data_IF_051482850318
#
_entry.id   IF_051482850318
#
_cell.length_a   1.000
_cell.length_b   1.000
_cell.length_c   1.000
_cell.angle_alpha   90.00
_cell.angle_beta   90.00
_cell.angle_gamma   90.00
#
_symmetry.space_group_name_H-M   'P 1'
#
loop_
_entity.id
_entity.type
_entity.pdbx_description
1 polymer ?
#
# COMPACT_ATOMS: atom_id res chain seq x y z
N UNK A 1 1.68 -5.46 -17.08
CA UNK A 1 2.56 -3.72 -17.32
C UNK A 1 1.89 -2.70 -17.93
N UNK A 2 1.73 -3.44 -19.23
CA UNK A 2 0.90 -1.73 -19.41
C UNK A 2 -0.09 -0.86 -18.81
N UNK A 3 -0.56 -1.39 -18.33
CA UNK A 3 -1.83 -0.74 -17.13
C UNK A 3 -0.69 0.24 -16.27
N UNK A 4 0.04 -0.42 -15.54
CA UNK A 4 0.54 0.10 -14.02
C UNK A 4 1.77 1.24 -14.85
N UNK A 5 2.31 1.36 -16.19
CA UNK A 5 2.68 2.09 -16.90
C UNK A 5 1.76 3.50 -16.74
N UNK A 6 0.75 3.15 -17.65
CA UNK A 6 -0.26 4.32 -17.57
C UNK A 6 -0.68 4.96 -16.59
N UNK A 7 -1.06 4.17 -15.07
CA UNK A 7 -1.43 5.10 -14.26
C UNK A 7 -0.23 6.03 -13.29
N UNK A 8 0.83 5.23 -13.80
CA UNK A 8 2.27 5.89 -13.03
C UNK A 8 2.35 7.30 -13.85
N UNK A 9 2.66 7.06 -15.10
CA UNK A 9 3.01 8.26 -16.16
C UNK A 9 2.05 9.24 -15.98
N UNK A 10 0.97 8.73 -16.11
CA UNK A 10 -0.02 10.06 -15.88
C UNK A 10 0.11 10.48 -14.69
N UNK A 11 0.23 9.73 -13.55
CA UNK A 11 -0.05 10.13 -11.84
C UNK A 11 1.49 11.23 -12.28
N UNK A 12 2.32 10.95 -13.27
CA UNK A 12 2.98 12.18 -12.94
C UNK A 12 3.24 13.11 -13.66
N UNK A 13 2.56 13.19 -14.81
CA UNK A 13 2.04 14.27 -15.70
C UNK A 13 1.14 15.26 -14.56
N UNK A 14 0.34 14.46 -13.96
CA UNK A 14 -0.69 15.21 -13.39
C UNK A 14 -0.33 16.39 -11.88
N UNK A 15 1.06 15.89 -11.80
CA UNK A 15 1.88 15.98 -10.25
C UNK A 15 2.77 17.46 -10.76
N UNK A 16 3.73 17.04 -11.61
CA UNK A 16 4.44 18.02 -12.54
C UNK A 16 4.22 19.19 -12.96
N UNK A 17 5.20 20.11 -12.89
CA UNK A 17 4.20 22.09 -13.22
C UNK A 17 4.62 21.81 -14.88
N UNK A 18 5.26 20.69 -15.52
CA UNK A 18 4.87 21.14 -16.99
C UNK A 18 3.75 21.00 -17.94
N UNK A 19 4.18 20.41 -18.84
CA UNK A 19 3.34 19.54 -19.93
C UNK A 19 4.22 19.17 -20.70
N UNK A 20 4.97 18.16 -20.62
CA UNK A 20 5.30 17.14 -21.30
C UNK A 20 4.76 15.88 -21.08
N UNK A 21 4.20 15.33 -21.77
CA UNK A 21 3.98 13.74 -21.30
C UNK A 21 5.08 12.48 -21.09
N UNK A 22 4.58 12.15 -19.80
CA UNK A 22 6.31 11.06 -19.15
C UNK A 22 5.51 10.38 -20.21
N UNK A 23 7.10 9.39 -20.20
CA UNK A 23 6.80 8.21 -21.13
C UNK A 23 6.36 7.90 -21.88
N UNK A 24 5.68 6.70 -22.12
CA UNK A 24 4.70 6.89 -23.33
C UNK A 24 3.70 6.69 -22.70
N UNK A 25 2.91 6.29 -22.07
CA UNK A 25 1.62 6.29 -21.43
C UNK A 25 1.07 7.45 -20.70
N UNK A 26 1.40 8.32 -20.61
CA UNK A 26 1.42 10.18 -19.72
C UNK A 26 -0.17 10.18 -20.37
N UNK A 27 0.01 11.83 -19.78
CA UNK A 27 -1.61 12.40 -20.26
C UNK A 27 -1.75 13.78 -19.30
N UNK A 28 -1.46 15.09 -20.59
CA UNK A 28 -1.24 16.04 -19.95
C UNK A 28 -2.63 16.77 -20.75
N UNK A 29 -2.63 18.50 -20.88
CA UNK A 29 -3.75 18.54 -21.20
C UNK A 29 -4.29 18.41 -22.15
N UNK A 30 -3.76 17.74 -23.87
CA UNK A 30 -3.94 16.85 -24.70
C UNK A 30 -4.94 16.08 -24.39
N UNK A 31 -4.77 15.23 -23.65
CA UNK A 31 -5.41 14.13 -23.82
C UNK A 31 -6.44 14.89 -23.09
N UNK A 32 -6.78 15.42 -21.68
CA UNK A 32 -7.59 16.18 -20.48
C UNK A 32 -8.91 16.62 -21.58
N UNK A 33 -8.16 17.70 -22.85
CA UNK A 33 -9.02 18.44 -23.37
C UNK A 33 -9.79 18.11 -24.87
N UNK A 34 -9.71 16.13 -24.45
CA UNK A 34 -10.35 15.21 -25.77
C UNK A 34 -11.64 14.96 -25.07
N UNK A 35 -11.86 15.04 -23.95
CA UNK A 35 -12.59 13.86 -23.12
C UNK A 35 -14.13 14.52 -23.23
N UNK A 36 -15.35 13.92 -23.13
CA UNK A 36 -16.39 14.67 -23.28
C UNK A 36 -16.82 15.42 -22.24
N UNK A 37 -16.23 15.86 -21.00
CA UNK A 37 -16.27 17.00 -20.33
C UNK A 37 -15.01 17.66 -20.19
N UNK A 38 -14.07 18.43 -21.09
CA UNK A 38 -12.65 18.78 -20.88
C UNK A 38 -12.33 18.83 -19.32
N UNK A 39 -11.14 18.63 -19.17
CA UNK A 39 -10.59 20.00 -18.10
C UNK A 39 -9.36 19.49 -18.54
N UNK A 40 -8.10 20.52 -17.38
CA UNK A 40 -7.40 20.45 -17.84
C UNK A 40 -5.66 19.85 -16.67
N UNK A 41 -4.92 19.41 -16.82
CA UNK A 41 -4.31 18.45 -15.83
C UNK A 41 -3.92 19.69 -14.66
N UNK A 42 -3.79 19.15 -13.77
CA UNK A 42 -3.42 20.07 -12.06
C UNK A 42 -2.25 20.89 -12.01
N UNK A 43 -1.31 20.12 -12.58
CA UNK A 43 0.01 20.40 -12.70
C UNK A 43 0.33 20.91 -10.97
N UNK A 44 0.56 20.39 -10.31
CA UNK A 44 0.54 20.34 -9.05
C UNK A 44 0.15 19.60 -8.26
N UNK A 45 0.44 20.02 -6.70
CA UNK A 45 0.00 18.99 -5.70
C UNK A 45 -1.74 19.32 -5.57
N UNK A 46 -2.24 17.75 -5.19
CA UNK A 46 -3.37 17.37 -5.90
C UNK A 46 -4.16 17.87 -4.30
N UNK A 47 -5.16 18.42 -4.20
CA UNK A 47 -5.93 18.78 -3.03
C UNK A 47 -7.10 17.88 -2.16
N UNK A 48 -7.40 16.84 -3.19
CA UNK A 48 -7.78 15.78 -1.82
C UNK A 48 -7.35 14.53 -3.16
N UNK A 49 -8.14 13.47 -2.34
CA UNK A 49 -7.59 12.26 -2.83
C UNK A 49 -9.17 12.15 -4.08
N UNK A 50 -10.05 12.02 -3.93
CA UNK A 50 -10.36 12.20 -5.05
C UNK A 50 -10.41 12.90 -6.12
N UNK A 51 -9.15 13.48 -6.62
CA UNK A 51 -8.96 14.20 -7.40
C UNK A 51 -8.17 12.96 -8.83
N UNK A 52 -7.69 11.67 -7.86
CA UNK A 52 -7.55 10.70 -8.25
C UNK A 52 -8.23 10.00 -9.20
N UNK A 53 -9.54 10.59 -9.12
CA UNK A 53 -10.45 10.10 -10.40
C UNK A 53 -10.50 10.69 -11.30
N UNK A 54 -9.57 11.46 -11.38
CA UNK A 54 -9.73 12.37 -12.40
C UNK A 54 -8.37 12.09 -14.04
N UNK A 55 -7.14 11.15 -13.34
CA UNK A 55 -6.17 10.72 -13.81
C UNK A 55 -6.54 9.63 -14.95
N UNK A 56 -6.10 9.58 -15.55
CA UNK A 56 -6.14 8.54 -16.92
C UNK A 56 -5.38 7.14 -16.58
N UNK A 57 -6.35 6.21 -17.25
CA UNK A 57 -5.94 4.95 -16.22
C UNK A 57 -6.99 4.71 -14.78
N UNK A 58 -6.98 5.63 -14.22
CA UNK A 58 -8.03 5.22 -12.78
C UNK A 58 -9.12 5.66 -13.08
N UNK A 59 -9.16 6.93 -13.97
CA UNK A 59 -11.10 7.31 -14.07
C UNK A 59 -11.55 6.32 -14.75
N UNK A 60 -11.04 5.55 -15.37
CA UNK A 60 -11.52 4.46 -16.61
C UNK A 60 -12.05 3.46 -15.68
N UNK A 61 -11.58 2.96 -14.48
CA UNK A 61 -11.97 2.02 -13.44
C UNK A 61 -12.54 2.76 -12.24
N UNK A 62 -13.51 3.26 -12.13
CA UNK A 62 -14.00 3.99 -10.82
C UNK A 62 -14.41 3.05 -9.74
N UNK A 63 -14.73 1.60 -10.18
CA UNK A 63 -15.07 0.43 -9.28
C UNK A 63 -13.45 0.34 -8.20
N UNK A 64 -12.51 0.01 -9.24
CA UNK A 64 -11.15 -0.14 -8.25
C UNK A 64 -11.16 0.87 -7.45
N UNK A 65 -10.96 2.06 -8.00
CA UNK A 65 -10.52 3.27 -6.84
C UNK A 65 -11.71 3.45 -6.24
N UNK A 66 -13.01 3.73 -6.12
CA UNK A 66 -13.80 4.34 -5.31
C UNK A 66 -14.59 2.97 -4.71
N UNK A 67 -14.79 1.64 -5.02
CA UNK A 67 -15.33 0.91 -4.68
C UNK A 67 -16.74 0.62 -5.61
N UNK A 68 -17.49 -0.35 -6.04
CA UNK A 68 -18.43 -0.59 -6.92
C UNK A 68 -18.95 -1.82 -7.47
N UNK A 69 -19.50 -1.89 -8.30
CA UNK A 69 -19.29 -2.91 -9.21
C UNK A 69 -18.37 -3.19 -10.39
N UNK A 70 -17.61 -4.00 -10.22
CA UNK A 70 -16.66 -4.13 -11.71
C UNK A 70 -17.30 -4.52 -12.85
N UNK A 71 -17.84 -4.96 -12.84
CA UNK A 71 -18.99 -5.51 -14.14
C UNK A 71 -20.60 -5.03 -14.56
N UNK A 72 -20.57 -3.72 -14.47
CA UNK A 72 -21.43 -3.17 -14.40
C UNK A 72 -22.43 -3.77 -15.95
N UNK A 73 -22.07 -3.87 -16.51
CA UNK A 73 -23.03 -4.56 -17.64
C UNK A 73 -24.03 -5.82 -17.09
N UNK A 74 -22.99 -6.77 -16.06
CA UNK A 74 -23.86 -8.05 -15.52
C UNK A 74 -25.20 -7.48 -15.42
N UNK A 75 -26.11 -8.21 -15.65
CA UNK A 75 -27.59 -7.81 -15.60
C UNK A 75 -28.35 -8.88 -14.53
N UNK A 76 -27.38 -10.11 -14.31
CA UNK A 76 -27.55 -11.08 -13.29
C UNK A 76 -26.57 -10.44 -11.76
N UNK A 77 -27.85 -9.80 -10.55
CA UNK A 77 -26.89 -9.61 -9.31
C UNK A 77 -25.66 -10.30 -8.67
N UNK A 78 -26.10 -11.76 -8.66
CA UNK A 78 -25.26 -12.11 -8.04
C UNK A 78 -24.27 -12.91 -9.09
N UNK A 79 -24.24 -12.19 -10.06
CA UNK A 79 -22.80 -12.56 -10.50
C UNK A 79 -21.97 -11.41 -10.81
N UNK A 80 -22.35 -10.19 -10.47
CA UNK A 80 -21.86 -9.01 -10.43
C UNK A 80 -20.96 -9.36 -9.22
N UNK A 81 -19.58 -8.93 -9.95
CA UNK A 81 -18.40 -9.09 -8.40
C UNK A 81 -18.31 -7.08 -8.29
N UNK A 82 -18.37 -7.21 -6.57
CA UNK A 82 -18.42 -6.35 -5.90
C UNK A 82 -17.17 -6.00 -5.07
N UNK A 83 -16.75 -4.66 -5.29
CA UNK A 83 -15.58 -4.06 -4.97
C UNK A 83 -16.30 -3.09 -3.61
N UNK A 84 -16.42 -3.84 -2.44
CA UNK A 84 -16.58 -2.67 -1.20
C UNK A 84 -16.09 -1.31 -1.06
N UNK A 85 -14.75 -1.66 -1.01
CA UNK A 85 -13.99 -0.20 -0.81
C UNK A 85 -12.79 -0.74 -1.45
N UNK A 86 -12.45 0.25 -2.45
CA UNK A 86 -12.16 0.58 -3.16
C UNK A 86 -10.37 1.16 -3.25
N UNK A 87 -9.58 1.14 -3.63
CA UNK A 87 -8.07 1.92 -3.01
C UNK A 87 -8.51 3.84 -2.59
N UNK A 88 -9.03 4.04 -2.68
CA UNK A 88 -9.47 5.40 -2.36
C UNK A 88 -9.51 5.52 -0.75
N UNK A 89 -9.56 4.50 0.32
CA UNK A 89 -9.90 3.80 1.26
C UNK A 89 -8.11 4.14 1.89
N UNK A 90 -7.39 3.56 1.08
CA UNK A 90 -5.58 3.60 1.70
C UNK A 90 -5.19 5.02 1.27
N UNK A 91 -5.62 5.91 0.46
CA UNK A 91 -5.05 6.91 0.41
C UNK A 91 -5.24 8.54 1.23
N UNK A 92 -4.29 9.10 1.21
CA UNK A 92 -4.46 10.70 2.28
C UNK A 92 -3.74 11.78 1.22
N UNK A 93 -4.15 12.97 1.45
CA UNK A 93 -3.50 13.95 1.02
C UNK A 93 -2.13 14.46 2.05
N UNK A 94 -2.10 13.73 3.23
CA UNK A 94 -1.18 14.42 4.21
C UNK A 94 0.10 13.37 4.00
N UNK A 95 1.09 14.50 3.25
CA UNK A 95 2.24 14.10 2.78
C UNK A 95 3.31 13.44 4.30
N UNK A 96 2.65 12.73 5.10
CA UNK A 96 3.59 11.87 5.64
C UNK A 96 3.90 10.59 5.04
N UNK A 97 5.21 10.64 5.05
CA UNK A 97 5.65 9.43 4.03
C UNK A 97 5.88 8.22 5.39
N UNK A 98 4.91 7.83 5.39
CA UNK A 98 4.80 6.02 6.14
C UNK A 98 5.63 5.16 5.50
N UNK A 99 6.56 4.69 6.34
CA UNK A 99 7.55 3.46 5.75
C UNK A 99 6.64 2.07 5.83
N UNK A 100 7.07 1.29 5.24
CA UNK A 100 6.49 -0.23 5.19
C UNK A 100 7.63 -0.78 6.45
N UNK A 101 6.38 -1.08 7.22
CA UNK A 101 7.01 -1.57 8.26
C UNK A 101 7.36 -3.40 7.92
N UNK A 102 9.11 -3.68 7.81
CA UNK A 102 9.76 -4.66 7.13
C UNK A 102 9.55 -5.76 8.44
N UNK A 103 9.21 -5.56 9.61
CA UNK A 103 8.57 -6.66 10.73
C UNK A 103 7.40 -7.30 10.07
N UNK A 104 6.13 -6.74 9.57
CA UNK A 104 4.62 -6.92 9.53
C UNK A 104 3.95 -6.90 8.27
N UNK A 105 5.64 -6.09 7.52
CA UNK A 105 4.64 -6.45 5.94
C UNK A 105 4.66 -7.94 5.21
N UNK A 106 3.54 -8.04 4.52
CA UNK A 106 3.30 -9.38 3.95
C UNK A 106 4.18 -9.17 2.63
N UNK A 107 4.16 -11.11 2.44
CA UNK A 107 5.13 -10.83 0.82
C UNK A 107 4.62 -9.75 -0.19
N UNK A 108 3.32 -9.90 -0.69
CA UNK A 108 2.67 -8.96 -1.76
C UNK A 108 3.44 -7.65 -1.43
N UNK A 109 3.46 -6.86 -0.30
CA UNK A 109 3.73 -5.55 0.35
C UNK A 109 5.09 -5.19 0.30
N UNK A 110 5.88 -6.31 0.41
CA UNK A 110 7.91 -6.13 0.20
C UNK A 110 8.33 -6.10 -1.34
N UNK A 111 7.57 -6.64 -2.16
CA UNK A 111 7.14 -7.16 -3.42
C UNK A 111 7.05 -5.95 -4.15
N UNK A 112 6.20 -4.65 -3.57
CA UNK A 112 6.21 -3.15 -4.07
C UNK A 112 7.30 -2.73 -3.79
N UNK A 113 7.98 -2.58 -2.92
CA UNK A 113 9.62 -1.53 -2.53
C UNK A 113 10.43 -2.00 -3.23
N UNK A 114 11.31 -0.38 -3.18
CA UNK A 114 12.21 -0.55 -4.61
C UNK A 114 13.26 -1.52 -4.19
N UNK A 115 13.72 -1.76 -5.01
CA UNK A 115 14.79 -2.67 -4.60
C UNK A 115 14.99 -4.13 -3.55
N UNK A 116 13.56 -4.58 -3.56
CA UNK A 116 13.19 -5.89 -3.29
C UNK A 116 11.64 -5.99 -4.23
N UNK A 117 11.49 -5.12 -5.36
CA UNK A 117 10.12 -5.36 -5.57
C UNK A 117 10.93 -6.44 -7.43
N UNK A 118 9.72 -7.25 -7.26
CA UNK A 118 10.16 -8.28 -8.39
C UNK A 118 10.96 -9.49 -8.00
N UNK A 119 11.33 -9.22 -6.86
CA UNK A 119 12.58 -10.40 -6.10
C UNK A 119 12.26 -11.03 -5.01
N UNK A 120 11.12 -12.32 -5.20
CA UNK A 120 10.77 -13.07 -4.33
C UNK A 120 11.31 -13.62 -3.42
N UNK A 121 12.74 -13.87 -4.08
CA UNK A 121 14.03 -14.50 -3.58
C UNK A 121 14.29 -13.74 -1.94
N UNK A 122 14.45 -12.62 -2.38
CA UNK A 122 14.88 -11.64 -1.20
C UNK A 122 13.33 -11.72 -0.51
N UNK A 123 12.58 -10.78 -0.85
CA UNK A 123 10.94 -10.82 -0.18
C UNK A 123 10.71 -11.87 0.73
N UNK A 124 11.24 -13.24 0.65
CA UNK A 124 10.99 -14.63 0.77
C UNK A 124 12.25 -14.51 2.57
N UNK A 125 13.35 -14.62 1.75
CA UNK A 125 14.86 -14.18 3.01
C UNK A 125 14.15 -13.15 4.28
N UNK A 126 13.90 -12.33 3.91
CA UNK A 126 13.32 -11.37 4.93
C UNK A 126 12.52 -11.90 5.99
N UNK A 127 11.55 -12.43 5.43
CA UNK A 127 10.44 -13.17 5.99
C UNK A 127 10.72 -14.52 7.13
N UNK A 128 11.48 -15.33 6.24
CA UNK A 128 11.59 -16.29 6.85
C UNK A 128 13.14 -15.97 7.90
N UNK A 129 13.75 -14.89 7.54
CA UNK A 129 14.73 -14.65 9.01
C UNK A 129 14.22 -13.56 10.14
N UNK A 130 12.93 -12.99 9.99
CA UNK A 130 11.99 -12.09 10.89
C UNK A 130 11.42 -13.32 11.62
N UNK A 131 11.21 -13.94 11.04
CA UNK A 131 10.69 -16.06 11.81
C UNK A 131 11.38 -16.50 12.95
N UNK A 132 12.75 -16.83 12.15
CA UNK A 132 13.36 -17.87 13.07
C UNK A 132 14.60 -16.89 13.30
N UNK A 133 14.99 -15.93 12.97
CA UNK A 133 16.23 -14.75 13.59
C UNK A 133 17.44 -16.45 13.54
N UNK A 134 17.53 -16.78 11.93
CA UNK A 134 18.99 -17.81 11.73
C UNK A 134 20.22 -17.17 11.70
N UNK A 135 20.43 -15.67 11.02
CA UNK A 135 21.48 -15.17 10.89
C UNK A 135 21.65 -14.50 11.93
N UNK A 136 20.72 -14.52 13.48
CA UNK A 136 21.36 -13.15 14.55
C UNK A 136 22.59 -13.53 15.21
N UNK A 137 23.54 -12.42 14.78
CA UNK A 137 24.29 -12.52 16.22
C UNK A 137 24.21 -12.18 17.41
N UNK A 138 23.98 -13.54 18.15
CA UNK A 138 23.90 -13.24 19.81
C UNK A 138 25.47 -12.50 20.66
N UNK A 139 24.95 -11.71 20.91
CA UNK A 139 25.35 -11.09 21.77
C UNK A 139 25.43 -12.22 23.37
N UNK A 140 26.48 -12.40 24.12
CA UNK A 140 26.38 -13.38 25.09
C UNK A 140 25.25 -13.03 26.06
N UNK A 141 24.63 -11.91 26.17
CA UNK A 141 23.20 -12.01 26.79
C UNK A 141 21.85 -12.30 26.41
N UNK A 142 21.51 -13.71 26.68
CA UNK A 142 20.44 -14.36 26.24
C UNK A 142 18.98 -13.38 26.87
N UNK A 143 18.88 -12.68 27.61
CA UNK A 143 17.85 -11.91 27.81
C UNK A 143 16.84 -11.41 26.71
N UNK A 144 16.02 -12.47 25.78
CA UNK A 144 15.06 -12.10 24.89
C UNK A 144 15.90 -10.56 23.78
N UNK A 145 16.61 -11.11 23.07
CA UNK A 145 16.69 -10.71 22.08
C UNK A 145 15.60 -11.00 20.82
N UNK A 146 14.93 -9.37 20.36
CA UNK A 146 13.83 -9.86 19.54
C UNK A 146 14.23 -10.58 18.31
N UNK A 147 13.24 -11.15 17.40
CA UNK A 147 13.69 -11.70 16.32
C UNK A 147 13.70 -10.72 15.39
N UNK A 148 12.60 -9.63 15.02
CA UNK A 148 12.47 -8.45 14.84
C UNK A 148 13.73 -7.93 14.48
N UNK A 149 14.19 -6.98 13.19
CA UNK A 149 14.83 -6.41 12.92
C UNK A 149 14.62 -5.12 13.42
N UNK A 150 16.02 -4.49 14.08
CA UNK A 150 16.42 -3.49 14.93
C UNK A 150 15.91 -2.42 14.26
N UNK A 151 17.05 -2.30 12.89
CA UNK A 151 17.29 -1.19 12.05
C UNK A 151 17.93 -1.74 10.40
N UNK A 152 18.28 -1.05 9.40
CA UNK A 152 18.82 -0.91 8.20
C UNK A 152 19.84 -2.23 8.23
N UNK A 153 20.78 -1.85 9.33
CA UNK A 153 22.05 -2.33 9.27
C UNK A 153 21.64 -3.62 10.52
N UNK A 154 20.92 -4.19 11.06
CA UNK A 154 20.82 -5.32 11.59
C UNK A 154 20.27 -6.31 10.22
N UNK A 155 19.17 -5.85 9.77
CA UNK A 155 18.59 -6.49 8.40
C UNK A 155 19.95 -6.52 7.36
N UNK A 156 20.39 -5.46 7.01
CA UNK A 156 21.65 -5.90 6.12
C UNK A 156 22.90 -6.75 6.39
N UNK A 157 22.70 -6.61 7.73
CA UNK A 157 23.83 -7.41 8.19
C UNK A 157 23.11 -9.17 8.45
N UNK A 158 21.19 -9.41 8.41
CA UNK A 158 21.13 -10.86 8.67
C UNK A 158 20.74 -11.14 7.36
N UNK A 159 20.81 -10.39 6.29
CA UNK A 159 19.80 -10.86 5.16
C UNK A 159 21.18 -11.20 4.60
N UNK A 160 21.49 -12.69 3.68
CA UNK A 160 22.83 -12.76 3.04
C UNK A 160 22.90 -12.41 1.60
N UNK A 161 24.04 -11.54 1.11
CA UNK A 161 23.93 -10.70 -0.17
C UNK A 161 23.77 -9.03 0.51
N UNK A 162 22.65 -8.76 1.56
CA UNK A 162 22.70 -7.47 1.97
C UNK A 162 20.89 -7.44 1.01
N UNK A 163 20.61 -6.20 1.38
CA UNK A 163 19.29 -5.58 0.51
C UNK A 163 19.72 -4.85 -0.10
N UNK A 164 19.04 -4.25 -1.39
CA UNK A 164 19.70 -3.02 -2.10
C UNK A 164 19.44 -1.71 -1.19
N UNK A 165 20.31 -1.14 -1.21
CA UNK A 165 20.17 0.30 -0.35
C UNK A 165 19.43 1.71 -0.76
N UNK A 166 18.43 1.23 -2.10
CA UNK A 166 17.27 2.04 -2.91
C UNK A 166 16.64 1.50 -1.71
N UNK A 167 16.20 0.71 -1.34
CA UNK A 167 15.13 0.06 -0.20
C UNK A 167 15.11 0.44 0.95
N UNK A 168 16.21 1.04 2.19
CA UNK A 168 16.18 1.65 2.86
C UNK A 168 15.28 2.86 3.47
N UNK A 169 15.04 3.86 2.62
CA UNK A 169 13.78 5.08 2.57
C UNK A 169 12.86 4.43 2.77
N UNK A 170 12.55 3.50 2.26
CA UNK A 170 11.07 2.74 1.96
C UNK A 170 10.40 1.61 3.33
N UNK A 171 11.24 1.95 4.09
CA UNK A 171 11.45 0.51 5.19
C UNK A 171 11.06 1.61 7.10
N UNK A 172 10.42 1.04 7.38
CA UNK A 172 10.49 0.75 8.96
C UNK A 172 10.93 -0.05 9.86
N UNK A 173 10.88 -0.11 10.81
CA UNK A 173 11.53 -1.07 12.11
C UNK A 173 10.47 -1.39 12.83
N UNK A 174 9.22 -0.58 13.23
CA UNK A 174 8.62 -0.40 14.27
C UNK A 174 7.44 0.17 13.80
N UNK A 175 6.30 -0.43 14.17
CA UNK A 175 4.34 0.40 13.43
C UNK A 175 5.12 2.27 13.92
N UNK A 176 4.25 2.65 12.77
CA UNK A 176 4.57 4.26 12.93
C UNK A 176 2.99 4.82 13.15
N UNK A 177 1.92 4.07 12.53
CA UNK A 177 0.30 5.15 12.15
C UNK A 177 -0.42 4.06 12.55
N UNK A 178 -0.38 3.35 11.13
CA UNK A 178 -1.42 2.27 10.92
C UNK A 178 -1.70 1.44 11.12
N UNK A 179 -2.24 0.79 12.01
CA UNK A 179 -2.92 -0.18 13.25
C UNK A 179 -4.25 -1.65 12.40
N UNK A 180 -3.77 -2.63 12.73
CA UNK A 180 -5.35 -3.88 12.69
C UNK A 180 -5.13 -4.37 13.94
N UNK A 181 -6.52 -3.95 14.45
CA UNK A 181 -7.34 -4.08 15.94
C UNK A 181 -8.10 -5.44 15.15
N UNK A 182 -7.75 -7.12 15.49
CA UNK A 182 -8.77 -7.72 16.27
C UNK A 182 -9.34 -8.12 17.73
N UNK A 183 -10.54 -8.35 17.54
CA UNK A 183 -11.63 -8.48 18.98
C UNK A 183 -12.25 -9.57 18.24
N UNK A 184 -11.74 -10.54 19.62
CA UNK A 184 -12.64 -11.75 19.63
C UNK A 184 -13.38 -12.35 20.79
N UNK A 185 -14.57 -12.23 20.56
CA UNK A 185 -15.73 -12.25 21.27
C UNK A 185 -16.09 -14.16 21.55
N UNK A 186 -16.38 -14.21 22.57
CA UNK A 186 -16.95 -16.16 22.86
C UNK A 186 -17.93 -15.99 24.37
N UNK A 187 -19.01 -16.29 23.58
CA UNK A 187 -20.22 -16.96 24.22
C UNK A 187 -20.81 -18.32 23.50
N UNK A 188 -21.25 -19.12 25.47
CA UNK A 188 -21.92 -20.29 24.73
C UNK A 188 -21.67 -20.97 23.40
N UNK A 189 -20.44 -21.06 23.67
CA UNK A 189 -19.91 -22.36 22.39
C UNK A 189 -19.84 -21.82 20.89
N UNK A 190 -19.80 -19.69 21.07
CA UNK A 190 -19.99 -19.84 19.73
C UNK A 190 -18.63 -18.51 19.78
N UNK A 191 -18.11 -18.31 18.78
CA UNK A 191 -17.10 -17.15 18.83
C UNK A 191 -16.98 -16.39 17.70
N UNK A 192 -17.04 -15.22 17.60
CA UNK A 192 -17.17 -13.59 16.85
C UNK A 192 -15.80 -12.93 16.79
N UNK A 193 -15.17 -12.70 15.55
CA UNK A 193 -14.12 -11.88 15.56
C UNK A 193 -14.65 -10.71 14.68
N UNK A 194 -14.18 -9.45 15.21
CA UNK A 194 -14.26 -8.34 14.67
C UNK A 194 -12.49 -7.62 14.45
N UNK A 195 -13.00 -7.60 12.76
CA UNK A 195 -10.95 -6.38 12.77
C UNK A 195 -11.30 -5.06 12.56
N UNK A 196 -10.70 -4.41 12.79
CA UNK A 196 -10.40 -2.78 12.47
C UNK A 196 -9.58 -2.68 11.86
N UNK A 197 -9.13 -1.54 11.09
CA UNK A 197 -7.59 -0.54 10.98
C UNK A 197 -8.00 0.39 11.38
N UNK A 198 -7.01 0.87 12.37
CA UNK A 198 -7.17 2.26 12.89
C UNK A 198 -5.87 2.95 13.17
N UNK A 199 -5.81 4.48 12.74
CA UNK A 199 -4.51 5.19 13.48
C UNK A 199 -4.71 5.52 14.27
N UNK A 200 -3.21 5.48 15.28
CA UNK A 200 -2.96 5.58 16.42
C UNK A 200 -1.76 6.55 16.86
N UNK A 201 -2.56 7.73 17.17
CA UNK A 201 -1.42 9.13 17.15
C UNK A 201 -1.09 9.51 18.66
N UNK A 202 -0.37 8.76 19.59
CA UNK A 202 -0.30 9.26 20.82
C UNK A 202 -1.29 8.23 21.39
N UNK A 203 -2.03 9.02 22.28
CA UNK A 203 -3.25 8.37 23.01
C UNK A 203 -4.45 8.11 22.54
N UNK A 204 -4.61 8.54 21.35
CA UNK A 204 -5.88 8.87 20.03
C UNK A 204 -5.96 7.32 19.15
N UNK A 205 -7.42 7.21 19.12
CA UNK A 205 -7.59 5.72 17.92
C UNK A 205 -8.65 6.59 17.42
N UNK A 206 -8.56 6.66 15.83
CA UNK A 206 -9.14 6.74 14.97
C UNK A 206 -9.84 5.39 13.74
N UNK A 207 -10.78 5.01 14.12
CA UNK A 207 -10.70 3.58 13.32
C UNK A 207 -11.48 4.12 11.57
N UNK A 208 -10.46 3.78 10.73
CA UNK A 208 -10.87 4.09 9.35
C UNK A 208 -11.99 3.03 9.01
N UNK A 209 -11.84 1.40 9.50
CA UNK A 209 -12.89 0.81 8.79
C UNK A 209 -12.79 -0.64 9.67
N UNK A 210 -13.68 -1.32 9.77
CA UNK A 210 -13.69 -2.98 10.49
C UNK A 210 -15.03 -3.69 10.30
N UNK A 211 -14.84 -4.86 10.15
CA UNK A 211 -15.57 -6.11 9.67
C UNK A 211 -15.84 -7.25 10.62
N UNK A 212 -16.92 -7.31 10.67
CA UNK A 212 -17.06 -8.83 11.62
C UNK A 212 -16.88 -9.89 10.59
N UNK A 213 -15.96 -10.92 11.12
CA UNK A 213 -16.50 -12.21 10.30
C UNK A 213 -17.84 -13.10 10.19
N UNK A 214 -17.81 -13.51 9.00
CA UNK A 214 -19.73 -13.98 8.65
C UNK A 214 -19.95 -14.92 9.80
#
# INVERSE_FOLDING_TARGET
>A
MEYQEEVVDSWYDWLDADGTVTGRSGAEDEYYDGLDKPYQARNGPISSVGELEMIKGIRERPAIFSGGVLNPEEKNKKAQVRIQFGLKAFFDIYGETVKINVNSAELEVLLTVPGIDGDSLLANAIIEERRTGANRTTSGDASAESLLFKDWNDLNTRIPGGVPSEAEPFLAYAPQKYFEIAVTGEAGGISHQIKAVAIVEGDRVRYLRWREDP
#
